data_IF_532221926559
#
_entry.id   IF_532221926559
#
_cell.length_a   1.000
_cell.length_b   1.000
_cell.length_c   1.000
_cell.angle_alpha   90.00
_cell.angle_beta   90.00
_cell.angle_gamma   90.00
#
_symmetry.space_group_name_H-M   'P 1'
#
loop_
_entity.id
_entity.type
_entity.pdbx_description
1 polymer ?
#
# COMPACT_ATOMS: atom_id res chain seq x y z
N UNK A 1 20.10 1.93 30.16
CA UNK A 1 20.86 0.56 29.86
C UNK A 1 20.04 -0.43 29.40
N UNK A 2 20.59 -1.73 28.99
CA UNK A 2 20.51 -2.70 27.93
C UNK A 2 19.59 -3.21 29.30
N UNK A 3 18.41 -3.76 29.95
CA UNK A 3 18.19 -4.57 30.79
C UNK A 3 18.55 -6.04 30.92
N UNK A 4 19.25 -6.31 31.67
CA UNK A 4 19.46 -7.91 31.67
C UNK A 4 18.74 -8.81 31.36
N UNK A 5 18.69 -10.24 31.13
CA UNK A 5 18.11 -11.42 31.15
C UNK A 5 17.32 -11.78 31.83
N UNK A 6 17.36 -11.43 33.44
CA UNK A 6 16.72 -11.54 34.48
C UNK A 6 15.40 -11.06 34.53
N UNK A 7 15.80 -9.46 34.42
CA UNK A 7 14.88 -8.26 34.53
C UNK A 7 14.05 -8.28 33.23
N UNK A 8 14.29 -8.93 32.35
CA UNK A 8 13.37 -9.26 31.09
C UNK A 8 12.16 -10.85 31.24
N UNK A 9 12.65 -11.74 31.74
CA UNK A 9 12.07 -12.82 32.78
C UNK A 9 11.00 -12.06 33.08
N UNK A 10 11.34 -11.21 34.44
CA UNK A 10 10.33 -10.91 35.78
C UNK A 10 9.53 -10.02 34.51
N UNK A 11 9.59 -9.09 33.95
CA UNK A 11 8.98 -8.26 32.88
C UNK A 11 7.46 -8.98 32.59
N UNK A 12 8.50 -10.23 31.46
CA UNK A 12 7.07 -11.20 30.62
C UNK A 12 6.14 -12.12 31.62
N UNK A 13 6.89 -12.51 32.71
CA UNK A 13 5.84 -12.89 33.66
C UNK A 13 4.92 -12.41 33.93
N UNK A 14 5.13 -11.26 34.24
CA UNK A 14 4.06 -10.02 34.94
C UNK A 14 2.90 -9.31 33.95
N UNK A 15 3.42 -9.72 32.37
CA UNK A 15 2.68 -9.27 31.67
C UNK A 15 1.61 -10.01 30.75
N UNK A 16 0.58 -8.94 30.95
CA UNK A 16 -0.65 -9.85 29.96
C UNK A 16 -0.35 -8.92 28.69
N UNK A 17 -0.18 -9.62 27.58
CA UNK A 17 0.51 -9.63 26.39
C UNK A 17 -1.45 -9.83 25.41
N UNK A 18 -2.23 -10.58 26.04
CA UNK A 18 -3.56 -10.50 25.75
C UNK A 18 -4.40 -9.17 25.60
N UNK A 19 -4.15 -8.80 27.12
CA UNK A 19 -5.16 -7.35 27.25
C UNK A 19 -4.32 -6.25 26.41
N UNK A 20 -3.06 -6.36 26.30
CA UNK A 20 -1.80 -5.40 25.50
C UNK A 20 -2.72 -5.49 24.01
N UNK A 21 -3.28 -6.45 23.54
CA UNK A 21 -3.60 -6.75 22.21
C UNK A 21 -4.83 -5.79 21.91
N UNK A 22 -5.46 -6.89 22.77
CA UNK A 22 -7.05 -6.13 23.15
C UNK A 22 -7.47 -4.83 22.71
N UNK A 23 -6.42 -4.03 23.68
CA UNK A 23 -6.64 -2.36 24.15
C UNK A 23 -6.03 -1.76 22.95
N UNK A 24 -4.58 -2.62 22.18
CA UNK A 24 -4.54 -1.98 20.91
C UNK A 24 -5.38 -2.36 19.79
N UNK A 25 -6.37 -2.95 19.77
CA UNK A 25 -7.08 -3.22 18.38
C UNK A 25 -8.27 -1.82 19.32
N UNK A 26 -8.61 -1.87 20.24
CA UNK A 26 -9.90 -0.79 21.22
C UNK A 26 -9.67 0.50 20.63
N UNK A 27 -7.85 0.87 20.71
CA UNK A 27 -7.64 2.44 20.34
C UNK A 27 -7.19 2.53 18.80
N UNK A 28 -7.38 1.68 18.19
CA UNK A 28 -7.18 1.49 16.52
C UNK A 28 -8.84 1.83 16.54
N UNK A 29 -9.83 1.03 16.83
CA UNK A 29 -11.35 1.90 16.56
C UNK A 29 -11.82 2.41 16.70
N UNK A 30 -10.98 3.29 17.79
CA UNK A 30 -11.80 4.86 19.05
C UNK A 30 -11.38 6.01 17.97
N UNK A 31 -9.84 5.26 17.24
CA UNK A 31 -9.49 6.48 16.11
C UNK A 31 -7.93 7.06 17.31
N UNK A 32 -7.56 6.80 18.59
CA UNK A 32 -6.24 6.58 18.65
C UNK A 32 -5.26 5.56 18.42
N UNK A 33 -5.21 6.53 17.29
CA UNK A 33 -3.86 6.18 16.73
C UNK A 33 -2.36 7.03 16.89
N UNK A 34 -1.58 6.11 16.72
CA UNK A 34 -0.33 6.79 17.42
C UNK A 34 -0.05 7.70 16.22
N UNK A 35 1.30 7.57 15.78
CA UNK A 35 2.42 7.73 14.67
C UNK A 35 1.34 7.61 13.20
N UNK A 36 0.86 8.37 12.94
CA UNK A 36 0.31 8.58 11.38
C UNK A 36 1.15 9.31 10.66
N UNK A 37 1.91 8.54 9.21
CA UNK A 37 2.19 9.18 8.23
C UNK A 37 1.62 8.99 7.24
N UNK A 38 1.11 9.85 6.07
CA UNK A 38 0.61 9.81 5.10
C UNK A 38 1.77 9.68 4.03
N UNK A 39 0.89 8.16 3.40
CA UNK A 39 2.55 8.31 2.32
C UNK A 39 1.79 8.72 1.16
N UNK A 40 2.24 9.43 0.49
CA UNK A 40 2.10 9.95 -1.06
C UNK A 40 2.31 8.63 -1.84
N UNK A 41 0.96 8.11 -2.83
CA UNK A 41 1.10 7.06 -3.48
C UNK A 41 1.57 7.39 -4.87
N UNK A 42 2.54 6.81 -5.69
CA UNK A 42 3.08 6.36 -6.59
C UNK A 42 1.68 6.88 -7.48
N UNK A 43 2.10 8.17 -8.51
CA UNK A 43 0.63 7.99 -9.66
C UNK A 43 0.05 7.03 -10.33
N UNK A 44 1.46 5.80 -10.73
CA UNK A 44 0.55 4.76 -11.23
C UNK A 44 -0.78 3.98 -10.32
N UNK A 45 -0.17 3.90 -9.03
CA UNK A 45 -1.27 3.10 -8.26
C UNK A 45 -3.08 4.21 -8.32
N UNK A 46 -2.39 5.53 -7.98
CA UNK A 46 -3.76 6.44 -8.26
C UNK A 46 -4.56 5.69 -9.36
N UNK A 47 -3.67 5.84 -10.48
CA UNK A 47 -4.18 5.80 -12.21
C UNK A 47 -4.79 4.17 -11.83
N UNK A 48 -4.80 3.26 -11.79
CA UNK A 48 -5.42 2.16 -11.61
C UNK A 48 -6.31 2.02 -10.69
N UNK A 49 -6.09 2.58 -9.31
CA UNK A 49 -7.83 2.74 -8.46
C UNK A 49 -8.34 3.69 -9.23
N UNK A 50 -8.14 4.73 -9.69
CA UNK A 50 -9.54 5.46 -10.71
C UNK A 50 -10.08 4.64 -11.60
N UNK A 51 -9.49 3.52 -12.11
CA UNK A 51 -10.09 2.47 -13.51
C UNK A 51 -10.45 1.83 -12.84
N UNK A 52 -10.95 1.12 -11.61
CA UNK A 52 -11.27 0.04 -10.70
C UNK A 52 -10.52 -1.33 -11.07
N UNK A 53 -9.29 -1.15 -12.01
CA UNK A 53 -9.25 -2.44 -12.69
C UNK A 53 -8.19 -3.39 -11.64
N UNK A 54 -7.46 -4.57 -11.78
CA UNK A 54 -6.96 -5.25 -10.92
C UNK A 54 -5.56 -5.44 -11.60
N UNK A 55 -4.53 -5.42 -10.80
CA UNK A 55 -3.34 -5.17 -11.12
C UNK A 55 -3.01 -6.05 -12.37
N UNK A 56 -3.76 -7.29 -12.73
CA UNK A 56 -3.50 -8.16 -14.06
C UNK A 56 -3.77 -7.31 -15.18
N UNK A 57 -5.27 -6.93 -15.06
CA UNK A 57 -6.08 -6.07 -16.11
C UNK A 57 -5.02 -4.97 -16.44
N UNK A 58 -4.68 -4.02 -15.65
CA UNK A 58 -4.12 -3.23 -15.97
C UNK A 58 -2.75 -3.20 -16.58
N UNK A 59 -2.10 -4.35 -16.28
CA UNK A 59 -0.89 -4.45 -16.37
C UNK A 59 -1.10 -4.86 -18.31
N UNK A 60 -2.12 -5.61 -18.18
CA UNK A 60 -2.22 -6.27 -19.70
C UNK A 60 -2.50 -5.35 -20.66
N UNK A 61 -3.65 -4.16 -20.09
CA UNK A 61 -3.93 -3.01 -20.67
C UNK A 61 -2.33 -1.77 -21.33
N UNK A 62 -1.36 -1.46 -20.06
CA UNK A 62 -0.37 -0.84 -20.25
C UNK A 62 0.63 -1.98 -21.71
N UNK A 63 0.66 -2.86 -21.84
CA UNK A 63 0.84 -4.02 -22.35
C UNK A 63 2.83 -4.23 -21.39
N UNK A 64 2.46 -4.73 -20.45
CA UNK A 64 3.67 -5.05 -19.64
C UNK A 64 3.59 -6.25 -18.48
N UNK A 65 4.43 -6.95 -18.18
CA UNK A 65 4.08 -7.53 -17.43
C UNK A 65 3.35 -7.37 -15.47
N UNK A 66 2.58 -7.75 -14.57
CA UNK A 66 1.97 -7.39 -13.53
C UNK A 66 3.73 -7.57 -12.68
N UNK A 67 4.81 -7.95 -13.41
CA UNK A 67 5.78 -8.13 -11.94
C UNK A 67 6.46 -6.16 -12.51
N UNK A 68 6.34 -6.30 -13.45
CA UNK A 68 6.75 -4.88 -14.25
C UNK A 68 5.82 -3.70 -13.65
N UNK A 69 4.43 -3.75 -13.44
CA UNK A 69 3.56 -3.09 -12.79
C UNK A 69 4.03 -2.82 -11.16
N UNK A 70 3.90 -4.01 -10.72
CA UNK A 70 4.29 -4.03 -9.49
C UNK A 70 5.59 -3.03 -8.47
N UNK A 71 6.38 -3.51 -9.60
CA UNK A 71 7.63 -3.04 -9.17
C UNK A 71 7.57 -1.52 -9.45
N UNK A 72 6.84 -0.77 -10.25
CA UNK A 72 6.85 0.62 -10.43
C UNK A 72 5.32 1.15 -9.32
N UNK A 73 4.38 0.51 -8.91
CA UNK A 73 3.54 0.97 -7.63
C UNK A 73 4.26 0.47 -6.87
N UNK A 74 5.71 -0.29 -6.01
CA UNK A 74 6.09 0.01 -4.93
C UNK A 74 7.54 0.72 -4.77
N UNK A 75 7.88 1.70 -6.23
CA UNK A 75 8.44 2.57 -6.31
C UNK A 75 9.90 1.76 -6.45
N UNK A 76 10.11 0.43 -6.81
CA UNK A 76 11.68 0.06 -7.00
C UNK A 76 12.35 0.54 -8.27
N UNK A 77 11.13 0.58 -9.46
CA UNK A 77 11.20 1.16 -11.02
C UNK A 77 10.43 2.32 -10.84
N UNK A 78 10.86 2.77 -12.08
CA UNK A 78 10.19 4.50 -12.65
C UNK A 78 9.49 3.80 -13.96
N UNK A 79 8.45 4.12 -14.34
CA UNK A 79 8.34 4.16 -16.05
C UNK A 79 8.88 4.73 -16.88
N UNK A 80 8.73 4.02 -18.01
CA UNK A 80 8.89 4.88 -19.51
C UNK A 80 8.42 6.34 -19.84
N UNK A 81 8.97 7.07 -20.38
CA UNK A 81 8.16 8.12 -20.57
C UNK A 81 6.96 7.69 -21.05
N UNK A 82 6.79 6.98 -21.82
CA UNK A 82 5.61 6.49 -22.62
C UNK A 82 4.44 5.84 -21.67
N UNK A 83 5.34 4.90 -20.99
CA UNK A 83 4.18 4.43 -19.95
C UNK A 83 3.79 5.71 -18.89
N UNK A 84 4.29 6.62 -18.29
CA UNK A 84 4.07 7.66 -17.80
C UNK A 84 3.04 8.42 -18.84
N UNK A 85 2.87 8.54 -20.19
CA UNK A 85 1.81 9.32 -20.57
C UNK A 85 0.57 8.63 -20.78
N UNK A 86 0.57 7.40 -20.71
CA UNK A 86 -0.64 6.37 -20.49
C UNK A 86 -1.05 5.99 -19.04
N UNK A 87 -0.31 6.30 -18.21
CA UNK A 87 -0.27 6.35 -16.98
C UNK A 87 -1.73 7.62 -16.74
N UNK A 88 -0.67 8.56 -17.16
CA UNK A 88 -1.58 9.83 -16.56
C UNK A 88 -2.86 10.17 -17.42
N UNK A 89 -3.24 9.19 -18.54
CA UNK A 89 -4.26 9.83 -19.57
C UNK A 89 -5.23 8.71 -18.62
N UNK A 90 -4.45 7.17 -18.09
CA UNK A 90 -5.72 6.53 -17.23
C UNK A 90 -6.07 7.29 -16.02
N UNK A 91 -5.36 8.35 -15.16
CA UNK A 91 -5.73 9.15 -14.27
C UNK A 91 -6.54 10.01 -14.63
N UNK A 92 -6.60 10.26 -15.37
CA UNK A 92 -7.47 11.97 -16.37
C UNK A 92 -8.71 11.38 -16.47
N UNK A 93 -8.84 10.29 -17.69
CA UNK A 93 -9.86 10.09 -18.45
C UNK A 93 -9.86 8.13 -17.88
N UNK A 94 -10.39 7.87 -16.97
CA UNK A 94 -10.44 6.38 -16.63
C UNK A 94 -11.64 5.39 -17.69
N UNK A 95 -12.35 6.34 -18.31
CA UNK A 95 -13.66 6.23 -19.01
C UNK A 95 -13.16 5.61 -20.11
N UNK A 96 -12.15 6.51 -20.87
CA UNK A 96 -11.65 5.89 -22.16
C UNK A 96 -10.99 4.72 -22.30
N UNK A 97 -10.26 4.15 -21.09
CA UNK A 97 -10.02 2.74 -20.82
C UNK A 97 -10.93 1.14 -20.53
N UNK A 98 -12.53 1.65 -20.34
CA UNK A 98 -13.19 1.02 -20.28
C UNK A 98 -14.01 0.87 -21.52
N UNK A 99 -14.00 2.06 -22.33
CA UNK A 99 -14.22 2.08 -23.45
C UNK A 99 -13.56 1.07 -25.14
N UNK A 100 -11.79 1.11 -24.11
CA UNK A 100 -11.45 0.47 -25.47
C UNK A 100 -11.15 -0.69 -24.75
N UNK A 101 -11.06 -1.11 -23.30
CA UNK A 101 -11.19 -2.67 -22.79
C UNK A 101 -12.14 -3.00 -21.79
N UNK A 102 -12.99 -2.94 -22.11
CA UNK A 102 -14.46 -3.05 -20.73
C UNK A 102 -15.20 -4.23 -21.48
#
# INVERSE_FOLDING_TARGET
MAMNEKDIIERDAKRDVWQETLDAVRNIKTGNVGHVETVELPPVVEARQKTGLSQSRFAELLGVSVRTLQDWEQGRRKPSRAAMSLIQIAKQRPDVLHEVFG
#
